data_IF_330155333055
#
_entry.id   IF_330155333055
#
_cell.length_a   1.000
_cell.length_b   1.000
_cell.length_c   1.000
_cell.angle_alpha   90.00
_cell.angle_beta   90.00
_cell.angle_gamma   90.00
#
_symmetry.space_group_name_H-M   'P 1'
#
loop_
_entity.id
_entity.type
_entity.pdbx_description
1 polymer ?
#
# COMPACT_ATOMS: atom_id res chain seq x y z
N UNK A 1 55.64 -7.24 -22.38
CA UNK A 1 54.69 -7.59 -21.88
C UNK A 1 54.46 -7.47 -20.65
N UNK A 2 54.06 -6.10 -20.30
CA UNK A 2 54.00 -5.82 -18.69
C UNK A 2 52.73 -6.04 -18.04
N UNK A 3 52.25 -7.38 -17.32
CA UNK A 3 51.23 -7.65 -16.31
C UNK A 3 50.42 -6.49 -16.12
N UNK A 4 49.23 -5.91 -16.34
CA UNK A 4 48.16 -4.97 -15.84
C UNK A 4 47.59 -6.30 -15.02
N UNK A 5 47.97 -6.52 -13.49
CA UNK A 5 47.36 -6.87 -12.74
C UNK A 5 46.09 -5.58 -11.91
N UNK A 6 44.76 -5.94 -12.77
CA UNK A 6 43.76 -5.23 -12.12
C UNK A 6 43.46 -5.39 -10.69
N UNK A 7 44.30 -4.27 -9.81
CA UNK A 7 43.59 -3.61 -8.45
C UNK A 7 42.53 -3.35 -8.99
N UNK A 8 41.35 -3.67 -8.17
CA UNK A 8 40.23 -3.34 -8.04
C UNK A 8 40.23 -2.11 -7.12
N UNK A 9 40.36 -0.75 -7.12
CA UNK A 9 40.86 0.10 -6.87
C UNK A 9 39.90 0.40 -5.47
N UNK A 10 40.61 0.27 -3.98
CA UNK A 10 40.27 0.07 -2.94
C UNK A 10 39.01 1.24 -2.89
N UNK A 11 38.91 2.42 -3.70
CA UNK A 11 38.41 3.52 -3.44
C UNK A 11 37.26 3.57 -4.16
N UNK A 12 37.34 2.72 -5.41
CA UNK A 12 36.02 2.32 -6.23
C UNK A 12 35.11 1.22 -5.21
N UNK A 13 35.60 0.25 -4.44
CA UNK A 13 34.87 0.01 -3.97
C UNK A 13 34.13 0.39 -2.71
N UNK A 14 34.98 1.83 -2.26
CA UNK A 14 34.29 2.31 -0.88
C UNK A 14 33.39 3.04 -1.07
N UNK A 15 33.12 3.82 -2.45
CA UNK A 15 32.22 4.53 -3.31
C UNK A 15 31.16 4.18 -3.65
N UNK A 16 31.30 2.79 -4.24
CA UNK A 16 30.20 1.37 -4.14
C UNK A 16 29.48 1.17 -2.79
N UNK A 17 29.95 1.30 -2.16
CA UNK A 17 29.63 0.75 -0.90
C UNK A 17 28.62 1.70 0.06
N UNK A 18 29.46 3.38 -0.13
CA UNK A 18 28.45 4.00 0.11
C UNK A 18 26.81 3.89 -0.56
N UNK A 19 27.01 4.27 -2.09
CA UNK A 19 25.55 4.63 -2.89
C UNK A 19 25.06 2.83 -2.73
N UNK A 20 25.31 1.83 -1.86
CA UNK A 20 24.41 0.79 -2.02
C UNK A 20 24.15 0.86 -0.52
N UNK A 21 24.42 1.31 0.48
CA UNK A 21 23.63 1.90 1.47
C UNK A 21 23.22 3.10 1.61
N UNK A 22 23.15 3.80 1.18
CA UNK A 22 22.30 4.82 0.89
C UNK A 22 20.93 4.35 -0.06
N UNK A 23 20.91 3.55 -1.09
CA UNK A 23 19.95 2.74 -1.59
C UNK A 23 19.68 1.58 -0.43
N UNK A 24 20.07 1.44 -0.03
CA UNK A 24 19.70 0.18 1.02
C UNK A 24 18.66 0.79 2.19
N UNK A 25 19.43 2.23 2.52
CA UNK A 25 18.41 3.03 3.12
C UNK A 25 16.97 3.89 2.28
N UNK A 26 16.72 4.42 1.62
CA UNK A 26 16.00 5.14 0.68
C UNK A 26 15.30 4.33 0.33
N UNK A 27 15.30 3.01 -0.37
CA UNK A 27 14.37 2.24 -1.39
C UNK A 27 13.35 1.52 -0.35
N UNK A 28 13.68 0.65 0.68
CA UNK A 28 12.54 0.15 2.22
C UNK A 28 11.72 1.99 2.74
N UNK A 29 12.23 3.03 2.46
CA UNK A 29 11.70 3.56 2.78
C UNK A 29 10.49 4.11 1.99
N UNK A 30 11.03 4.37 0.85
CA UNK A 30 10.16 4.81 -0.61
C UNK A 30 9.13 3.53 -0.46
N UNK A 31 9.58 2.22 -0.14
CA UNK A 31 8.28 1.28 -0.92
C UNK A 31 7.40 1.35 1.16
N UNK A 32 7.78 1.79 2.09
CA UNK A 32 6.77 1.79 3.25
C UNK A 32 5.87 3.24 2.96
N UNK A 33 6.59 4.05 2.48
CA UNK A 33 5.94 5.49 2.41
C UNK A 33 5.07 5.18 1.08
N UNK A 34 4.66 4.78 0.18
CA UNK A 34 4.02 4.32 -0.90
C UNK A 34 3.04 3.40 -0.42
N UNK A 35 3.72 2.55 0.31
CA UNK A 35 2.73 1.04 0.89
C UNK A 35 1.42 2.26 1.74
N UNK A 36 2.18 3.21 2.87
CA UNK A 36 1.23 3.94 3.66
C UNK A 36 0.48 5.03 3.15
N UNK A 37 0.80 5.37 1.57
CA UNK A 37 0.03 6.34 1.08
C UNK A 37 -1.15 5.47 0.41
N UNK A 38 -1.19 4.37 0.02
CA UNK A 38 -1.85 3.49 -0.80
C UNK A 38 -3.17 2.73 0.40
N UNK A 39 -2.46 2.52 1.33
CA UNK A 39 -2.42 1.90 2.72
C UNK A 39 -3.24 3.34 3.45
N UNK A 40 -3.76 4.36 2.68
CA UNK A 40 -4.11 5.23 3.65
C UNK A 40 -5.00 5.14 4.83
N UNK A 41 -4.37 5.11 6.33
CA UNK A 41 -5.59 4.66 7.13
C UNK A 41 -6.30 5.52 7.03
N UNK A 42 -6.89 6.36 6.86
CA UNK A 42 -7.82 7.30 6.63
C UNK A 42 -8.36 7.08 5.64
N UNK A 43 -8.52 6.54 4.71
CA UNK A 43 -9.37 5.72 3.91
C UNK A 43 -10.10 4.83 4.47
N UNK A 44 -9.07 3.32 4.81
CA UNK A 44 -9.62 2.38 5.58
C UNK A 44 -10.72 3.10 6.99
N UNK A 45 -10.30 3.88 7.48
CA UNK A 45 -11.25 4.09 8.67
C UNK A 45 -12.35 4.83 8.11
N UNK A 46 -12.63 5.48 6.82
CA UNK A 46 -13.52 6.55 6.60
C UNK A 46 -14.65 5.37 5.56
N UNK A 47 -14.06 4.46 5.04
CA UNK A 47 -14.25 3.43 4.65
C UNK A 47 -15.05 2.18 5.43
N UNK A 48 -14.72 1.64 6.67
CA UNK A 48 -15.04 0.91 7.76
C UNK A 48 -16.56 1.38 8.50
N UNK A 49 -16.30 3.08 8.60
CA UNK A 49 -17.23 3.89 8.98
C UNK A 49 -18.43 4.15 8.12
N UNK A 50 -18.20 4.33 6.78
CA UNK A 50 -18.93 4.27 5.90
C UNK A 50 -19.95 2.96 5.76
N UNK A 51 -19.50 1.63 5.90
CA UNK A 51 -19.73 0.33 5.57
C UNK A 51 -20.81 0.14 6.63
N UNK A 52 -20.39 0.29 8.19
CA UNK A 52 -21.02 0.54 9.56
C UNK A 52 -22.15 1.39 9.35
N UNK A 53 -21.96 2.33 9.24
CA UNK A 53 -22.72 3.24 9.12
C UNK A 53 -24.55 2.73 8.19
N UNK A 54 -23.84 1.98 7.57
CA UNK A 54 -25.05 1.56 6.32
C UNK A 54 -25.24 0.40 7.08
N UNK A 55 -24.51 -0.44 7.50
CA UNK A 55 -25.24 -1.94 8.03
C UNK A 55 -26.40 -1.27 9.36
N UNK A 56 -26.00 -0.23 9.81
CA UNK A 56 -26.52 -0.15 11.21
C UNK A 56 -27.88 0.66 10.39
N UNK A 57 -28.43 1.27 9.48
CA UNK A 57 -29.14 1.85 8.75
C UNK A 57 -29.86 0.97 8.36
N UNK A 58 -29.50 -0.37 7.67
CA UNK A 58 -30.35 -1.34 7.30
C UNK A 58 -31.33 -2.26 8.64
N UNK A 59 -30.33 -2.50 9.56
CA UNK A 59 -31.03 -2.50 10.48
C UNK A 59 -32.33 -1.98 11.32
N UNK A 60 -32.04 -0.56 11.21
CA UNK A 60 -32.77 -0.10 11.63
C UNK A 60 -34.19 0.31 10.65
N UNK A 61 -34.05 0.33 9.39
CA UNK A 61 -34.93 0.25 8.60
C UNK A 61 -35.53 -1.56 8.71
N UNK A 62 -35.49 -2.72 9.76
CA UNK A 62 -36.13 -3.68 9.57
C UNK A 62 -35.97 -4.64 9.38
N UNK A 63 -34.22 -4.59 8.40
CA UNK A 63 -33.58 -5.77 7.98
C UNK A 63 -33.35 -6.60 8.59
N UNK A 64 -33.42 -8.14 8.44
CA UNK A 64 -32.87 -9.10 9.31
C UNK A 64 -31.38 -9.15 9.27
N UNK A 65 -30.95 -9.10 10.47
CA UNK A 65 -29.90 -9.17 10.65
C UNK A 65 -28.47 -9.71 9.30
N UNK A 66 -28.67 -11.19 9.17
CA UNK A 66 -27.78 -11.70 8.32
C UNK A 66 -28.06 -11.25 7.20
N UNK A 67 -28.91 -10.37 6.66
CA UNK A 67 -29.57 -9.83 5.18
C UNK A 67 -28.70 -8.63 4.97
N UNK A 68 -29.01 -8.00 6.36
CA UNK A 68 -28.08 -6.39 6.47
C UNK A 68 -26.18 -6.51 6.54
N UNK A 69 -25.80 -8.22 6.70
CA UNK A 69 -24.52 -8.26 6.89
C UNK A 69 -24.07 -8.41 5.65
N UNK A 70 -24.86 -9.08 4.86
CA UNK A 70 -24.29 -9.63 3.46
C UNK A 70 -24.46 -8.23 2.69
N UNK A 71 -25.37 -7.70 2.60
CA UNK A 71 -25.66 -6.19 2.01
C UNK A 71 -24.76 -5.69 2.52
N UNK A 72 -24.05 -5.00 3.44
CA UNK A 72 -23.01 -4.64 3.61
C UNK A 72 -21.55 -4.89 3.48
N UNK A 73 -21.35 -6.11 3.61
CA UNK A 73 -20.02 -6.85 3.01
C UNK A 73 -20.01 -6.63 1.14
N UNK A 74 -21.47 -6.88 0.29
CA UNK A 74 -21.31 -6.24 -0.93
C UNK A 74 -21.00 -4.76 -0.97
N UNK A 75 -21.18 -3.76 0.04
CA UNK A 75 -20.86 -2.74 -0.52
C UNK A 75 -19.46 -2.49 0.11
N UNK A 76 -18.72 -2.75 0.46
CA UNK A 76 -17.39 -2.86 1.18
C UNK A 76 -17.11 -3.49 0.25
N UNK A 77 -16.93 -4.57 -0.84
CA UNK A 77 -17.00 -5.19 -1.94
C UNK A 77 -16.49 -4.34 -3.46
N UNK A 78 -17.57 -3.86 -3.37
CA UNK A 78 -18.16 -2.40 -3.95
C UNK A 78 -16.90 -0.91 -3.94
N UNK A 79 -16.88 -0.74 -2.76
CA UNK A 79 -15.96 0.31 -2.59
C UNK A 79 -14.50 0.21 -2.79
N UNK A 80 -14.08 -1.30 -2.41
CA UNK A 80 -13.15 -2.23 -2.78
C UNK A 80 -12.25 -1.44 -4.16
N UNK A 81 -13.75 -2.15 -5.41
CA UNK A 81 -13.04 -2.69 -6.57
C UNK A 81 -12.99 -1.19 -7.26
N UNK A 82 -14.00 -0.10 -6.53
CA UNK A 82 -13.80 1.37 -7.12
C UNK A 82 -12.69 1.94 -7.13
N UNK A 83 -12.23 2.15 -5.84
CA UNK A 83 -11.11 2.34 -5.66
C UNK A 83 -9.41 2.02 -6.10
N UNK A 84 -9.57 0.79 -6.29
CA UNK A 84 -8.97 -0.15 -7.47
C UNK A 84 -8.72 0.48 -8.71
N UNK A 85 -10.03 0.07 -9.07
CA UNK A 85 -10.22 0.40 -10.97
C UNK A 85 -9.70 2.29 -10.81
N UNK A 86 -9.75 3.08 -9.98
CA UNK A 86 -9.20 4.43 -10.59
C UNK A 86 -8.01 4.42 -10.30
N UNK A 87 -6.99 3.19 -9.98
CA UNK A 87 -5.58 3.60 -9.72
C UNK A 87 -4.60 2.85 -10.73
N UNK A 88 -5.39 2.23 -11.85
CA UNK A 88 -4.69 1.38 -13.27
C UNK A 88 -5.26 2.77 -14.27
N UNK A 89 -5.30 3.90 -14.12
CA UNK A 89 -5.67 4.63 -15.67
C UNK A 89 -4.63 5.89 -15.27
N UNK A 90 -3.72 5.99 -14.75
CA UNK A 90 -2.59 6.75 -14.63
C UNK A 90 -1.51 6.98 -15.23
#
# INVERSE_FOLDING_TARGET
MEEKKSAFDMNDAGELAQVLDTVGEKVPKLIRDILGSLYNKEAGINMGQAVGAYYKELLESGIPQDAAIDMAKSLSFSLKDMNFSNSDKK
#
